data_IF_315753089398
#
_entry.id   IF_315753089398
#
_cell.length_a   1.000
_cell.length_b   1.000
_cell.length_c   1.000
_cell.angle_alpha   90.00
_cell.angle_beta   90.00
_cell.angle_gamma   90.00
#
_symmetry.space_group_name_H-M   'P 1'
#
loop_
_entity.id
_entity.type
_entity.pdbx_description
1 polymer ?
#
# COMPACT_ATOMS: atom_id res chain seq x y z
N UNK A 1 11.84 10.23 27.49
CA UNK A 1 11.29 10.36 26.35
C UNK A 1 11.01 8.96 25.39
N UNK A 2 9.85 8.41 24.87
CA UNK A 2 9.60 7.44 24.18
C UNK A 2 9.35 7.95 22.99
N UNK A 3 10.11 7.48 21.84
CA UNK A 3 9.76 6.75 20.82
C UNK A 3 10.34 5.64 20.04
N UNK A 4 9.31 4.51 20.55
CA UNK A 4 9.89 3.48 20.08
C UNK A 4 9.00 3.52 18.93
N UNK A 5 9.89 3.00 18.00
CA UNK A 5 9.68 3.02 16.71
C UNK A 5 8.89 1.55 16.67
N UNK A 6 7.77 1.77 15.89
CA UNK A 6 7.03 0.15 15.69
C UNK A 6 7.52 -0.20 14.48
N UNK A 7 8.46 -0.78 14.15
CA UNK A 7 8.92 -1.65 13.29
C UNK A 7 7.84 -2.71 13.21
N UNK A 8 6.86 -2.86 12.27
CA UNK A 8 6.45 -4.45 11.90
C UNK A 8 6.99 -5.00 11.74
N UNK A 9 8.04 -5.63 12.22
CA UNK A 9 8.38 -6.55 12.06
C UNK A 9 8.69 -7.83 13.02
N UNK A 10 7.82 -8.34 13.68
CA UNK A 10 7.70 -9.72 14.26
C UNK A 10 6.57 -10.24 14.42
N UNK A 11 6.48 -11.07 13.20
CA UNK A 11 5.49 -12.26 12.91
C UNK A 11 6.20 -13.08 13.80
N UNK A 12 6.00 -13.14 15.13
CA UNK A 12 6.53 -14.61 16.46
C UNK A 12 4.85 -15.27 16.35
N UNK A 13 4.69 -16.56 15.84
CA UNK A 13 3.95 -17.45 15.92
C UNK A 13 2.59 -17.67 16.54
N UNK A 14 2.85 -16.48 17.57
CA UNK A 14 2.23 -17.21 18.89
C UNK A 14 1.29 -16.22 19.43
N UNK A 15 0.91 -14.55 18.57
CA UNK A 15 -0.26 -13.72 19.04
C UNK A 15 -0.90 -13.11 18.05
N UNK A 16 -1.55 -13.94 17.16
CA UNK A 16 -2.96 -13.19 16.06
C UNK A 16 -4.04 -14.61 16.07
N UNK A 17 -4.68 -13.99 16.41
CA UNK A 17 -5.74 -14.78 15.98
C UNK A 17 -5.90 -14.95 14.43
N UNK A 18 -6.50 -16.34 13.97
CA UNK A 18 -6.25 -16.43 12.19
C UNK A 18 -7.41 -15.37 11.26
N UNK A 19 -8.43 -14.90 11.97
CA UNK A 19 -9.06 -13.72 11.64
C UNK A 19 -8.07 -12.22 11.46
N UNK A 20 -7.71 -12.21 12.59
CA UNK A 20 -6.55 -10.76 12.50
C UNK A 20 -5.60 -10.84 11.30
N UNK A 21 -4.95 -11.95 11.30
CA UNK A 21 -4.11 -11.70 10.43
C UNK A 21 -4.65 -11.96 9.06
N UNK A 22 -5.70 -12.59 8.55
CA UNK A 22 -6.11 -12.05 6.99
C UNK A 22 -7.28 -10.59 7.28
N UNK A 23 -7.44 -10.37 7.86
CA UNK A 23 -7.51 -8.98 7.93
C UNK A 23 -6.67 -7.67 7.58
N UNK A 24 -5.33 -7.94 8.55
CA UNK A 24 -4.00 -7.00 8.50
C UNK A 24 -3.50 -6.92 6.96
N UNK A 25 -3.25 -8.60 6.28
CA UNK A 25 -3.01 -8.61 4.79
C UNK A 25 -3.72 -8.17 3.95
N UNK A 26 -4.90 -8.16 4.00
CA UNK A 26 -5.96 -7.74 3.32
C UNK A 26 -5.31 -5.68 3.09
N UNK A 27 -5.44 -5.71 4.61
CA UNK A 27 -5.57 -3.91 4.56
C UNK A 27 -3.79 -3.52 4.35
N UNK A 28 -2.78 -4.51 4.47
CA UNK A 28 -1.39 -4.28 3.75
C UNK A 28 -1.35 -4.19 2.16
N UNK A 29 -2.18 -5.32 1.46
CA UNK A 29 -2.32 -5.49 0.20
C UNK A 29 -2.95 -4.00 -0.66
N UNK A 30 -4.32 -3.44 0.27
CA UNK A 30 -4.68 -2.10 -0.08
C UNK A 30 -4.39 -1.01 -0.05
N UNK A 31 -3.05 -1.25 1.03
CA UNK A 31 -2.79 0.23 0.93
C UNK A 31 -1.66 0.21 0.15
N UNK A 32 -0.82 -1.03 -0.80
CA UNK A 32 0.17 -1.32 -1.31
C UNK A 32 -0.08 -0.62 -3.07
N UNK A 33 -1.25 -1.84 -3.72
CA UNK A 33 -2.08 -1.59 -4.71
C UNK A 33 -2.23 -0.04 -5.18
N UNK A 34 -2.78 0.87 -3.94
CA UNK A 34 -2.40 2.09 -4.00
C UNK A 34 -1.74 2.82 -4.56
N UNK A 35 -0.22 2.68 -3.98
CA UNK A 35 0.87 3.00 -3.95
C UNK A 35 1.43 2.83 -5.68
N UNK A 36 1.33 1.27 -5.70
CA UNK A 36 1.39 0.69 -6.86
C UNK A 36 0.67 1.42 -8.27
N UNK A 37 -0.73 1.80 -8.28
CA UNK A 37 -1.31 2.42 -9.08
C UNK A 37 -1.10 3.93 -9.17
N UNK A 38 -0.55 4.58 -8.46
CA UNK A 38 -0.27 5.87 -8.53
C UNK A 38 1.51 5.96 -9.69
N UNK A 39 2.34 5.16 -8.90
CA UNK A 39 3.15 4.88 -9.31
C UNK A 39 3.56 4.21 -11.14
N UNK A 40 2.15 3.29 -11.34
CA UNK A 40 2.02 3.33 -12.85
C UNK A 40 1.73 4.34 -13.57
N UNK A 41 0.86 5.12 -12.98
CA UNK A 41 0.49 6.66 -13.73
C UNK A 41 1.32 7.37 -14.08
N UNK A 42 2.41 7.47 -13.26
CA UNK A 42 3.68 8.13 -13.07
C UNK A 42 4.31 7.60 -14.19
N UNK A 43 4.95 6.42 -14.19
CA UNK A 43 5.84 6.09 -15.12
C UNK A 43 5.53 5.78 -16.34
N UNK A 44 4.26 5.45 -16.92
CA UNK A 44 3.70 5.29 -18.04
C UNK A 44 2.54 6.54 -18.42
N UNK A 45 2.91 7.85 -17.59
CA UNK A 45 2.66 9.22 -18.07
C UNK A 45 2.65 9.23 -19.38
N UNK A 46 2.27 9.90 -20.29
CA UNK A 46 2.08 10.49 -21.75
C UNK A 46 2.37 9.66 -22.80
N UNK A 47 1.57 8.22 -21.89
CA UNK A 47 2.24 7.38 -23.43
C UNK A 47 3.31 6.76 -23.28
N UNK A 48 4.60 6.74 -22.52
CA UNK A 48 5.77 6.49 -23.03
C UNK A 48 5.55 4.81 -22.07
N UNK A 49 6.71 4.36 -23.11
CA UNK A 49 6.48 2.88 -22.96
C UNK A 49 8.42 2.70 -22.93
N UNK A 50 8.59 1.42 -22.79
CA UNK A 50 10.42 0.95 -22.46
C UNK A 50 10.19 -0.45 -22.71
N UNK A 51 11.27 -0.38 -24.15
CA UNK A 51 11.96 -1.25 -24.73
C UNK A 51 12.75 -2.27 -23.62
N UNK A 52 13.16 -1.96 -22.93
CA UNK A 52 13.95 -2.95 -21.97
C UNK A 52 13.34 -2.91 -20.99
N UNK A 53 13.62 -3.77 -19.42
CA UNK A 53 13.62 -3.84 -18.01
C UNK A 53 14.43 -2.96 -17.52
N UNK A 54 16.04 -2.67 -17.78
CA UNK A 54 16.79 -1.69 -17.06
C UNK A 54 16.31 -0.47 -17.33
N UNK A 55 15.62 0.35 -18.32
CA UNK A 55 15.26 1.10 -18.74
C UNK A 55 14.32 2.34 -17.66
N UNK A 56 13.22 0.91 -17.40
CA UNK A 56 12.31 0.60 -16.71
C UNK A 56 12.51 0.86 -15.09
N UNK A 57 13.62 -0.27 -14.93
CA UNK A 57 14.24 0.45 -13.19
C UNK A 57 14.87 1.04 -12.79
N UNK A 58 14.96 2.21 -13.97
CA UNK A 58 15.76 3.50 -14.15
C UNK A 58 15.23 4.68 -14.06
N UNK A 59 13.73 4.15 -14.23
CA UNK A 59 12.54 5.42 -14.16
C UNK A 59 11.84 5.04 -12.71
N UNK A 60 11.89 4.02 -12.51
CA UNK A 60 10.77 3.47 -11.24
C UNK A 60 11.47 4.79 -10.05
N UNK A 61 12.59 4.75 -9.70
CA UNK A 61 13.18 5.63 -8.50
C UNK A 61 12.76 6.89 -8.74
N UNK A 62 12.52 7.69 -9.55
CA UNK A 62 11.90 9.73 -9.73
C UNK A 62 10.55 9.46 -9.27
N UNK A 63 9.28 8.19 -9.88
CA UNK A 63 8.04 8.24 -9.54
C UNK A 63 8.03 7.66 -7.72
N UNK A 64 8.68 7.33 -7.53
CA UNK A 64 9.08 6.75 -6.13
C UNK A 64 9.45 7.96 -5.35
N UNK A 65 10.73 7.93 -5.50
CA UNK A 65 10.97 9.90 -4.55
C UNK A 65 9.69 10.48 -4.87
N UNK A 66 9.38 10.84 -5.68
CA UNK A 66 8.24 11.93 -5.90
C UNK A 66 6.72 11.59 -5.31
N UNK A 67 6.62 10.57 -4.57
CA UNK A 67 5.05 10.14 -3.76
C UNK A 67 5.42 11.09 -2.20
N UNK A 68 4.49 12.21 -1.91
CA UNK A 68 5.11 12.96 -1.01
C UNK A 68 4.37 11.86 0.46
N UNK A 69 5.19 12.11 1.16
CA UNK A 69 4.93 11.36 2.78
C UNK A 69 3.64 11.84 2.87
N UNK A 70 2.77 13.15 3.19
CA UNK A 70 1.26 13.22 2.88
C UNK A 70 0.42 12.08 2.51
N UNK A 71 1.08 11.71 1.23
CA UNK A 71 -0.30 11.19 0.54
C UNK A 71 -0.09 9.89 1.28
N UNK A 72 1.18 9.10 1.32
CA UNK A 72 1.21 7.90 2.11
C UNK A 72 0.84 7.79 3.24
N UNK A 73 0.63 9.03 4.29
CA UNK A 73 -0.11 9.11 5.90
C UNK A 73 -1.33 9.14 5.41
N UNK A 74 -1.80 9.80 4.57
CA UNK A 74 -3.38 9.54 4.45
C UNK A 74 -4.14 8.68 3.97
N UNK A 75 -3.43 7.89 3.09
CA UNK A 75 -3.28 6.18 2.78
C UNK A 75 -3.44 5.25 4.13
N UNK A 76 -2.84 5.52 4.99
CA UNK A 76 -2.76 4.81 5.87
C UNK A 76 -3.62 5.28 7.75
N UNK A 77 -4.13 6.38 7.11
CA UNK A 77 -5.40 6.81 7.79
C UNK A 77 -6.22 6.82 7.22
N UNK A 78 -6.51 6.39 6.27
CA UNK A 78 -8.13 6.13 5.55
C UNK A 78 -7.98 4.40 5.56
N UNK A 79 -7.11 3.83 6.12
CA UNK A 79 -7.28 2.21 6.12
C UNK A 79 -8.39 2.04 7.33
N UNK A 80 -8.32 2.47 8.49
CA UNK A 80 -9.50 2.00 9.58
C UNK A 80 -11.26 2.08 8.35
N UNK A 81 -11.14 3.29 7.65
CA UNK A 81 -12.24 3.32 6.80
C UNK A 81 -12.87 2.58 6.08
N UNK A 82 -11.65 1.78 5.16
CA UNK A 82 -11.94 1.68 4.04
C UNK A 82 -12.05 -0.26 4.81
N UNK A 83 -11.50 -0.39 5.97
CA UNK A 83 -11.85 -1.47 6.23
C UNK A 83 -13.08 -1.91 7.20
N UNK A 84 -13.62 -0.96 7.25
CA UNK A 84 -15.30 -0.61 7.66
C UNK A 84 -16.34 -0.91 6.64
N UNK A 85 -15.73 -0.39 5.31
CA UNK A 85 -16.36 -0.72 3.97
C UNK A 85 -16.10 -1.95 3.33
N UNK A 86 -15.14 -2.73 3.60
CA UNK A 86 -14.96 -4.34 3.40
C UNK A 86 -15.88 -5.10 4.49
N UNK A 87 -16.12 -4.53 6.09
CA UNK A 87 -17.01 -5.58 6.58
C UNK A 87 -18.19 -5.94 6.33
N UNK A 88 -18.71 -3.82 6.30
CA UNK A 88 -20.25 -3.53 5.83
C UNK A 88 -20.07 -4.45 4.50
N UNK A 89 -19.82 -4.67 3.72
CA UNK A 89 -20.02 -5.22 2.63
C UNK A 89 -20.03 -7.40 2.62
N UNK A 90 -19.30 -7.42 3.82
CA UNK A 90 -19.38 -9.17 3.94
C UNK A 90 -18.33 -9.63 2.76
N UNK A 91 -17.02 -8.54 3.07
CA UNK A 91 -16.18 -9.10 1.66
C UNK A 91 -16.01 -8.71 0.40
N UNK A 92 -17.21 -8.08 -0.22
CA UNK A 92 -17.61 -7.82 -1.29
C UNK A 92 -16.57 -6.42 -1.91
N UNK A 93 -16.68 -6.68 -3.07
CA UNK A 93 -15.99 -5.22 -3.58
C UNK A 93 -16.22 -3.87 -3.46
N UNK A 94 -15.31 -3.07 -2.62
CA UNK A 94 -15.71 -1.68 -2.51
C UNK A 94 -14.95 -0.95 -3.32
N UNK A 95 -15.99 0.35 -3.37
CA UNK A 95 -15.85 1.21 -4.39
C UNK A 95 -14.30 2.35 -4.20
N UNK A 96 -13.04 1.84 -3.20
CA UNK A 96 -11.62 2.38 -3.01
C UNK A 96 -10.72 1.90 -3.52
#
# INVERSE_FOLDING_TARGET
>A
MVWGALSTEDNASIHAPRETTHFLKEMEGVTMQNVWSVMAAKVYAHGRQYSTTAQLEDTIQDPWDSIEQAYLLKLVESMPRRCLAVIKKQGDLTTY
#
